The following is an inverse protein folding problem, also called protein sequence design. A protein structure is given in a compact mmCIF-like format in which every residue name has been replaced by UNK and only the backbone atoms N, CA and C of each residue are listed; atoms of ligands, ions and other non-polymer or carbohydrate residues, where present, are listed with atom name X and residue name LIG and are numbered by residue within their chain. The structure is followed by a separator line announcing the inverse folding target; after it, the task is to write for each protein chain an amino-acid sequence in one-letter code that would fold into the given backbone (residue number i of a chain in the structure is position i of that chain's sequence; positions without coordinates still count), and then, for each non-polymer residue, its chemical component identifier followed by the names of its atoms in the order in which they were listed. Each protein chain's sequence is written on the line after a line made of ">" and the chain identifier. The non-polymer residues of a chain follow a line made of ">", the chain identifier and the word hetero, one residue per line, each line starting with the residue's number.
data_IF_547965230869
#
_entry.id   IF_547965230869
#
_cell.length_a   1.000
_cell.length_b   1.000
_cell.length_c   1.000
_cell.angle_alpha   90.00
_cell.angle_beta   90.00
_cell.angle_gamma   90.00
#
_symmetry.space_group_name_H-M   'P 1'
#
loop_
_entity.id
_entity.type
_entity.pdbx_description
1 polymer ?
#
# COMPACT_ATOMS: atom_id res chain seq x y z
N UNK A 1 19.72 3.25 3.74
CA UNK A 1 20.40 4.70 3.50
C UNK A 1 20.14 5.86 4.30
N UNK A 2 20.70 6.48 4.55
CA UNK A 2 20.51 7.67 5.58
C UNK A 2 19.45 8.57 4.76
N UNK A 3 18.62 9.39 5.66
CA UNK A 3 17.67 10.35 5.01
C UNK A 3 18.48 11.61 4.48
N UNK A 4 18.35 11.85 2.95
CA UNK A 4 19.02 12.97 2.47
C UNK A 4 18.52 14.50 2.30
N UNK A 5 18.80 15.54 2.74
CA UNK A 5 18.15 16.40 2.80
C UNK A 5 17.93 16.43 2.02
N UNK A 6 15.63 17.37 1.61
CA UNK A 6 15.33 17.70 0.36
C UNK A 6 15.33 17.81 -0.58
N UNK A 7 17.02 19.15 -0.58
CA UNK A 7 17.12 19.62 -1.92
C UNK A 7 18.23 18.55 -2.36
N UNK A 8 19.05 18.02 -1.52
CA UNK A 8 19.98 16.86 -2.15
C UNK A 8 18.78 15.48 -2.86
N UNK A 9 17.80 15.43 -2.60
CA UNK A 9 17.39 14.40 -3.15
C UNK A 9 16.53 14.30 -4.49
N UNK A 10 16.58 13.39 -5.52
CA UNK A 10 16.58 13.65 -7.03
C UNK A 10 15.33 12.40 -6.96
N UNK A 11 15.16 12.38 -8.62
CA UNK A 11 14.00 11.36 -8.67
C UNK A 11 13.91 9.91 -8.26
N UNK A 12 15.68 9.49 -8.36
CA UNK A 12 15.87 8.10 -7.39
C UNK A 12 15.74 7.73 -6.79
N UNK A 13 15.82 8.86 -5.75
CA UNK A 13 15.03 8.79 -4.47
C UNK A 13 13.72 8.20 -4.18
N UNK A 14 12.61 8.38 -4.80
CA UNK A 14 11.19 8.66 -4.78
C UNK A 14 11.00 7.18 -5.52
N UNK A 15 11.57 6.50 -6.39
CA UNK A 15 11.25 5.30 -7.18
C UNK A 15 11.46 4.26 -5.75
N UNK A 16 11.80 4.27 -4.42
CA UNK A 16 12.20 3.23 -3.89
C UNK A 16 10.64 3.27 -2.98
N UNK A 17 10.71 1.91 -2.34
CA UNK A 17 10.01 1.41 -1.74
C UNK A 17 10.30 2.08 0.22
N UNK A 18 9.44 2.95 0.98
CA UNK A 18 9.73 3.70 2.05
C UNK A 18 9.29 3.12 3.29
N UNK A 19 10.19 1.91 3.41
CA UNK A 19 9.77 0.76 4.76
C UNK A 19 9.99 1.39 6.01
N UNK A 20 10.60 2.68 6.18
CA UNK A 20 10.53 3.24 7.51
C UNK A 20 8.84 3.95 7.26
N UNK A 21 8.62 4.37 6.30
CA UNK A 21 6.94 4.76 6.40
C UNK A 21 6.06 3.77 6.73
N UNK A 22 6.07 2.75 5.98
CA UNK A 22 5.21 1.37 6.22
C UNK A 22 5.28 0.51 7.33
N UNK A 23 6.25 0.95 7.82
CA UNK A 23 6.75 0.55 9.68
C UNK A 23 6.44 1.39 10.75
N UNK A 24 5.96 2.34 10.57
CA UNK A 24 5.82 3.27 11.69
C UNK A 24 4.73 2.97 12.60
N UNK A 25 4.91 3.18 13.71
CA UNK A 25 3.95 2.55 14.95
C UNK A 25 3.13 3.38 15.37
N UNK A 26 2.95 4.92 14.72
CA UNK A 26 2.03 5.81 14.93
C UNK A 26 1.62 6.67 13.69
N UNK A 27 0.71 7.47 13.73
CA UNK A 27 0.16 8.37 12.42
C UNK A 27 1.22 9.65 12.34
N UNK A 28 1.50 9.46 11.41
CA UNK A 28 2.27 10.95 10.93
C UNK A 28 1.31 12.05 11.63
N UNK A 29 0.46 12.01 10.91
CA UNK A 29 -0.50 13.22 11.00
C UNK A 29 -1.63 12.61 12.12
N UNK A 30 -2.21 13.60 13.29
CA UNK A 30 -3.35 12.91 13.54
C UNK A 30 -4.34 13.26 13.51
N UNK A 31 -4.51 14.00 12.47
CA UNK A 31 -5.59 14.72 12.14
C UNK A 31 -6.00 14.29 10.58
N UNK A 32 -5.30 13.61 9.62
CA UNK A 32 -4.96 12.96 8.36
C UNK A 32 -5.10 11.82 7.77
N UNK A 33 -5.43 10.92 6.74
CA UNK A 33 -5.38 9.68 6.67
C UNK A 33 -4.21 10.14 5.27
N UNK A 34 -3.36 9.20 5.23
CA UNK A 34 -2.22 9.25 3.84
C UNK A 34 -2.59 8.52 3.14
N UNK A 35 -2.95 8.61 1.99
CA UNK A 35 -3.31 7.53 0.56
C UNK A 35 -1.92 7.24 -0.03
N UNK A 36 -1.43 6.00 0.07
CA UNK A 36 -0.45 5.90 -0.99
C UNK A 36 -0.49 4.95 -1.83
N UNK A 37 0.11 5.01 -2.83
CA UNK A 37 0.47 3.64 -3.91
C UNK A 37 2.06 3.44 -4.21
N UNK A 38 2.16 3.00 -5.14
CA UNK A 38 3.52 2.32 -6.04
C UNK A 38 4.22 1.20 -5.08
N UNK A 39 3.55 1.11 -3.69
CA UNK A 39 3.77 -0.25 -3.30
C UNK A 39 2.88 -1.52 -3.52
N UNK A 40 3.06 -2.50 -4.38
CA UNK A 40 2.26 -2.88 -4.36
C UNK A 40 1.72 -3.96 -2.93
N UNK A 41 0.38 -3.65 -3.07
CA UNK A 41 -0.23 -4.02 -1.69
C UNK A 41 -0.31 -5.91 -1.05
N UNK A 42 -0.44 -6.26 -2.13
CA UNK A 42 -0.13 -8.07 -1.88
C UNK A 42 1.40 -8.86 -1.02
N UNK A 43 2.60 -7.67 -1.63
CA UNK A 43 3.54 -7.47 -1.45
C UNK A 43 4.21 -7.74 0.40
N UNK A 44 2.88 -6.87 1.15
CA UNK A 44 2.85 -6.90 2.63
C UNK A 44 2.79 -8.56 2.85
N UNK A 45 3.20 -9.06 3.93
CA UNK A 45 2.60 -9.86 4.85
C UNK A 45 1.36 -10.16 5.17
N UNK A 46 0.76 -11.31 4.93
CA UNK A 46 -0.52 -11.68 4.79
C UNK A 46 -1.99 -10.99 3.77
N UNK A 47 -1.62 -10.09 3.03
CA UNK A 47 -1.97 -9.33 2.17
C UNK A 47 -2.02 -10.32 0.93
N UNK A 48 -3.63 -10.49 0.22
CA UNK A 48 -3.66 -11.01 -0.73
C UNK A 48 -3.93 -10.13 -2.26
N UNK A 49 -3.93 -10.43 -3.22
CA UNK A 49 -3.72 -9.88 -4.66
C UNK A 49 -5.42 -8.98 -4.63
N UNK A 50 -5.51 -7.65 -4.54
CA UNK A 50 -6.59 -7.14 -4.49
C UNK A 50 -6.73 -6.23 -3.49
N UNK A 51 -6.40 -6.49 -2.36
CA UNK A 51 -6.73 -6.18 -1.33
C UNK A 51 -5.73 -4.97 -1.02
N UNK A 52 -6.14 -3.78 0.17
CA UNK A 52 -5.79 -2.53 0.33
C UNK A 52 -5.29 -2.81 1.87
N UNK A 53 -4.09 -2.09 2.25
CA UNK A 53 -3.29 -2.18 3.51
C UNK A 53 -3.18 -0.92 4.05
N UNK A 54 -3.75 -0.89 5.25
CA UNK A 54 -3.96 0.44 6.46
C UNK A 54 -2.63 0.15 7.36
N UNK A 55 -2.32 0.77 7.54
CA UNK A 55 -1.05 0.96 8.66
C UNK A 55 -1.22 2.01 9.57
N UNK A 56 -0.46 2.71 10.48
CA UNK A 56 -0.66 3.76 11.59
C UNK A 56 -0.80 5.21 10.55
N UNK A 57 -2.04 5.54 10.53
CA UNK A 57 -2.47 7.19 10.09
C UNK A 57 -2.39 6.94 7.67
N UNK A 58 -2.30 5.73 7.48
CA UNK A 58 -1.99 5.37 6.33
C UNK A 58 -2.53 4.40 5.56
N UNK A 59 -3.24 4.41 4.37
CA UNK A 59 -4.03 3.18 3.63
C UNK A 59 -3.53 3.32 2.21
N UNK A 60 -3.00 2.14 1.68
CA UNK A 60 -2.35 2.09 0.79
C UNK A 60 -3.35 1.35 -0.13
N UNK A 61 -3.36 1.85 -1.95
CA UNK A 61 -4.41 1.26 -2.80
C UNK A 61 -3.61 0.76 -4.19
N UNK A 62 -2.63 0.39 -4.30
CA UNK A 62 -2.25 0.01 -5.59
C UNK A 62 -1.83 -1.22 -5.14
N UNK A 63 -3.16 -1.75 -5.76
CA UNK A 63 -3.65 -2.98 -6.20
C UNK A 63 -2.85 -4.03 -7.22
N UNK A 64 -1.95 -3.31 -7.74
CA UNK A 64 -1.11 -4.13 -8.67
C UNK A 64 -1.94 -4.10 -10.17
N UNK A 65 -2.46 -2.94 -10.33
CA UNK A 65 -3.06 -3.25 -12.03
C UNK A 65 -2.22 -3.56 -12.96
N UNK A 66 -1.21 -3.42 -12.94
CA UNK A 66 0.21 -3.94 -13.75
C UNK A 66 0.67 -5.56 -13.69
N UNK A 67 0.60 -5.85 -12.57
CA UNK A 67 1.64 -6.94 -12.08
C UNK A 67 0.41 -8.17 -12.65
N UNK A 68 1.14 -9.10 -13.34
CA UNK A 68 0.03 -10.38 -13.77
C UNK A 68 -0.56 -11.63 -12.79
N UNK A 69 -0.09 -11.37 -11.30
CA UNK A 69 -0.46 -12.18 -10.13
C UNK A 69 -1.86 -11.53 -9.90
N UNK A 70 -1.86 -10.13 -9.81
CA UNK A 70 -3.16 -9.46 -9.24
C UNK A 70 -4.12 -8.69 -10.42
N UNK A 71 -3.21 -8.03 -11.13
CA UNK A 71 -4.33 -7.40 -12.59
C UNK A 71 -5.43 -6.30 -11.88
N UNK A 72 -5.63 -5.60 -10.55
CA UNK A 72 -6.49 -4.96 -10.08
C UNK A 72 -5.76 -3.73 -9.75
N UNK A 73 -6.96 -2.70 -11.06
CA UNK A 73 -6.88 -1.51 -10.45
C UNK A 73 -7.81 -0.47 -9.51
N UNK A 74 -7.60 -0.61 -9.14
CA UNK A 74 -8.05 0.12 -7.70
C UNK A 74 -8.80 1.70 -7.52
N UNK A 75 -10.35 1.89 -7.38
CA UNK A 75 -10.62 3.34 -7.13
C UNK A 75 -11.23 3.51 -5.93
N UNK A 76 -10.87 4.04 -5.04
CA UNK A 76 -10.76 4.51 -3.43
C UNK A 76 -12.31 6.10 -3.50
N UNK A 77 -13.60 5.55 -3.06
CA UNK A 77 -14.59 6.41 -2.54
C UNK A 77 -14.16 6.68 -1.16
N UNK A 78 -13.74 8.23 -0.89
CA UNK A 78 -13.45 8.03 0.94
C UNK A 78 -14.60 8.40 1.25
N UNK A 79 -15.57 9.00 0.76
CA UNK A 79 -16.86 9.96 0.79
C UNK A 79 -17.93 8.53 1.91
N UNK A 80 -18.04 7.58 0.23
CA UNK A 80 -19.12 6.24 0.27
C UNK A 80 -18.37 5.28 1.57
N UNK A 81 -17.02 5.31 2.00
CA UNK A 81 -16.27 4.20 1.97
C UNK A 81 -16.28 2.84 1.10
N UNK A 82 -15.98 3.51 -0.50
CA UNK A 82 -16.13 2.24 -1.15
C UNK A 82 -15.02 2.07 -2.00
N UNK A 83 -14.39 0.63 -2.33
CA UNK A 83 -13.40 0.43 -3.32
C UNK A 83 -14.04 -0.36 -4.88
N UNK A 84 -13.85 0.45 -5.63
CA UNK A 84 -13.81 -0.14 -6.46
C UNK A 84 -13.24 -0.48 -7.56
N UNK A 85 -13.13 -2.02 -8.23
CA UNK A 85 -11.64 -2.53 -8.68
C UNK A 85 -12.44 -3.30 -9.74
N UNK A 86 -11.37 -2.79 -11.12
CA UNK A 86 -11.56 -3.64 -12.73
C UNK A 86 -10.40 -4.49 -12.56
N UNK A 87 -10.72 -5.65 -13.18
CA UNK A 87 -9.90 -6.18 -13.64
C UNK A 87 -8.92 -6.01 -15.07
N UNK A 88 -7.24 -5.73 -14.83
CA UNK A 88 -7.25 -5.20 -16.36
C UNK A 88 -6.82 -6.30 -17.42
N UNK A 89 -7.14 -7.64 -16.97
CA UNK A 89 -7.09 -8.57 -17.85
C UNK A 89 -8.13 -8.94 -18.62
N UNK A 90 -8.94 -9.23 -17.53
CA UNK A 90 -10.67 -9.65 -17.99
C UNK A 90 -11.61 -8.99 -17.96
N UNK A 91 -11.34 -7.57 -17.49
CA UNK A 91 -12.32 -6.49 -17.52
C UNK A 91 -13.81 -7.12 -15.87
N UNK A 92 -13.30 -7.58 -15.53
CA UNK A 92 -14.68 -8.57 -14.38
C UNK A 92 -14.15 -6.66 -13.40
N UNK A 93 -15.31 -6.68 -12.89
CA UNK A 93 -15.32 -5.42 -11.87
C UNK A 93 -16.02 -5.90 -10.50
N UNK A 94 -15.64 -5.22 -9.23
CA UNK A 94 -16.05 -5.47 -8.26
C UNK A 94 -15.95 -4.39 -6.92
N UNK A 95 -17.10 -4.36 -6.19
CA UNK A 95 -17.22 -3.62 -5.66
C UNK A 95 -16.98 -3.97 -4.27
N UNK A 96 -16.40 -3.75 -2.75
CA UNK A 96 -16.63 -3.71 -1.43
C UNK A 96 -16.58 -2.22 -0.99
N UNK A 97 -17.37 -2.89 1.08
CA UNK A 97 -17.27 -1.77 1.54
C UNK A 97 -15.34 -2.04 1.62
N UNK A 98 -15.09 -0.70 2.16
CA UNK A 98 -13.52 0.07 2.25
C UNK A 98 -13.36 -1.17 3.25
N UNK A 99 -13.31 -1.65 4.51
CA UNK A 99 -13.25 -2.46 5.41
C UNK A 99 -13.73 -3.57 5.59
N UNK A 100 -14.12 -4.11 4.51
CA UNK A 100 -14.12 -5.49 3.89
C UNK A 100 -12.70 -6.11 3.08
N UNK A 101 -12.44 -5.08 2.12
CA UNK A 101 -11.16 -4.94 1.79
C UNK A 101 -9.95 -4.83 1.81
N UNK A 102 -10.27 -4.14 3.52
CA UNK A 102 -8.70 -3.18 3.96
C UNK A 102 -7.90 -4.51 4.56
N UNK A 103 -6.87 -4.92 4.81
CA UNK A 103 -5.92 -5.42 5.60
C UNK A 103 -5.13 -4.61 6.61
N UNK A 104 -5.11 -4.95 7.56
CA UNK A 104 -4.64 -3.71 8.36
C UNK A 104 -3.63 -4.58 8.85
N UNK A 105 -2.29 -4.05 8.80
CA UNK A 105 -0.64 -4.44 9.32
C UNK A 105 -0.18 -4.36 10.19
N UNK A 106 0.63 -5.11 11.21
CA UNK A 106 1.12 -4.76 11.93
C UNK A 106 2.86 -4.23 11.67
N UNK A 107 3.14 -3.04 12.00
CA UNK A 107 4.33 -2.33 11.61
C UNK A 107 5.46 -3.14 11.56
N UNK A 108 5.62 -3.75 12.56
CA UNK A 108 6.84 -4.38 13.76
C UNK A 108 6.68 -5.84 12.52
N UNK A 109 5.92 -6.13 11.67
CA UNK A 109 6.24 -7.86 11.11
C UNK A 109 6.32 -6.89 9.03
N UNK A 110 6.53 -5.54 8.60
CA UNK A 110 6.24 -5.17 7.66
C UNK A 110 8.22 -4.90 7.47
N UNK A 111 8.94 -4.39 8.63
CA UNK A 111 10.43 -4.90 8.53
C UNK A 111 10.84 -5.71 8.72
N UNK A 112 10.17 -6.99 9.24
CA UNK A 112 10.98 -8.20 9.50
C UNK A 112 11.22 -8.60 8.40
N UNK A 113 10.01 -8.70 7.68
CA UNK A 113 10.21 -9.76 5.88
C UNK A 113 10.75 -9.16 5.13
N UNK A 114 11.09 -7.58 5.20
CA UNK A 114 12.01 -7.30 4.02
C UNK A 114 13.93 -7.04 4.21
N UNK A 115 13.62 -6.96 5.51
CA UNK A 115 15.07 -7.03 5.96
C UNK A 115 15.69 -8.59 5.70
N UNK A 116 15.12 -9.63 5.57
CA UNK A 116 15.39 -10.78 6.04
C UNK A 116 15.32 -11.32 4.28
N UNK A 117 16.61 -11.71 3.72
CA UNK A 117 16.63 -12.52 2.48
C UNK A 117 16.20 -14.07 3.09
N UNK A 118 15.04 -14.44 2.65
CA UNK A 118 14.43 -15.56 2.05
C UNK A 118 15.43 -16.49 2.04
N UNK A 119 15.71 -17.59 2.80
CA UNK A 119 17.31 -18.67 2.18
C UNK A 119 16.58 -19.31 0.39
#
# INVERSE_FOLDING_TARGET
>A
MGEVQLEEQDATHFCWIRDEFHSMPEPFFSDKLIITGHTITFTFPGVSPGQLVAGAGWLDIDTGAYHPHSNWLTGLDITNRLVYQVNTKDKTRRKFDLEDITTSINPAEVYTKRVQPTP
#
